data_IF_371497811222
#
_entry.id   IF_371497811222
#
_cell.length_a   1.000
_cell.length_b   1.000
_cell.length_c   1.000
_cell.angle_alpha   90.00
_cell.angle_beta   90.00
_cell.angle_gamma   90.00
#
_symmetry.space_group_name_H-M   'P 1'
#
loop_
_entity.id
_entity.type
_entity.pdbx_description
1 polymer ?
#
# COMPACT_ATOMS: atom_id res chain seq x y z
N UNK A 1 37.91 16.63 -5.06
CA UNK A 1 36.79 15.83 -4.38
C UNK A 1 35.36 15.85 -3.80
N UNK A 2 35.24 17.02 -4.04
CA UNK A 2 33.60 17.48 -3.74
C UNK A 2 32.38 17.24 -4.62
N UNK A 3 33.07 16.97 -5.79
CA UNK A 3 31.95 16.58 -7.01
C UNK A 3 31.09 15.69 -6.61
N UNK A 4 32.16 14.25 -6.50
CA UNK A 4 31.08 12.97 -6.76
C UNK A 4 30.00 12.74 -5.39
N UNK A 5 30.42 13.31 -4.14
CA UNK A 5 29.47 13.61 -3.57
C UNK A 5 28.06 14.08 -3.10
N UNK A 6 28.23 15.04 -4.28
CA UNK A 6 26.87 15.61 -4.26
C UNK A 6 26.31 15.40 -5.45
N UNK A 7 26.58 14.30 -6.37
CA UNK A 7 26.11 13.47 -7.31
C UNK A 7 25.32 12.38 -6.40
N UNK A 8 25.76 11.65 -5.45
CA UNK A 8 25.30 10.85 -5.15
C UNK A 8 24.20 10.99 -4.22
N UNK A 9 24.23 12.01 -2.98
CA UNK A 9 22.73 12.56 -2.75
C UNK A 9 22.11 12.64 -3.38
N UNK A 10 22.27 13.47 -4.54
CA UNK A 10 20.93 13.98 -5.21
C UNK A 10 20.43 12.59 -5.69
N UNK A 11 20.80 11.32 -6.42
CA UNK A 11 20.43 9.96 -6.77
C UNK A 11 19.70 9.27 -5.45
N UNK A 12 19.67 9.68 -4.58
CA UNK A 12 19.72 8.93 -2.78
C UNK A 12 18.40 9.37 -2.96
N UNK A 13 18.35 11.31 -2.99
CA UNK A 13 17.32 12.09 -2.60
C UNK A 13 16.10 11.34 -3.79
N UNK A 14 16.47 11.78 -5.05
CA UNK A 14 15.51 11.45 -6.30
C UNK A 14 14.81 9.62 -5.92
N UNK A 15 15.34 8.56 -5.75
CA UNK A 15 15.00 7.61 -4.93
C UNK A 15 14.01 7.84 -4.03
N UNK A 16 14.83 8.50 -2.71
CA UNK A 16 13.52 8.80 -1.89
C UNK A 16 12.37 9.31 -2.06
N UNK A 17 12.31 10.55 -3.07
CA UNK A 17 11.23 11.18 -3.38
C UNK A 17 10.35 10.69 -4.65
N UNK A 18 11.10 9.73 -5.45
CA UNK A 18 10.38 8.48 -6.41
C UNK A 18 8.63 8.08 -5.27
N UNK A 19 9.91 7.16 -4.30
CA UNK A 19 9.33 6.37 -3.05
C UNK A 19 7.81 7.70 -2.89
N UNK A 20 7.59 8.69 -2.79
CA UNK A 20 6.66 9.31 -1.92
C UNK A 20 5.65 9.82 -3.29
N UNK A 21 6.26 10.21 -4.22
CA UNK A 21 5.21 10.07 -5.20
C UNK A 21 4.92 9.29 -6.25
N UNK A 22 5.13 7.94 -6.03
CA UNK A 22 4.63 7.18 -7.06
C UNK A 22 3.72 6.18 -6.53
N UNK A 23 2.31 6.24 -5.83
CA UNK A 23 1.71 5.04 -5.97
C UNK A 23 1.66 3.59 -6.41
N UNK A 24 2.05 3.07 -7.16
CA UNK A 24 2.55 2.01 -7.88
C UNK A 24 4.14 1.60 -7.66
N UNK A 25 4.92 2.08 -6.92
CA UNK A 25 5.58 1.70 -6.44
C UNK A 25 5.78 1.35 -4.74
N UNK A 26 5.09 2.28 -4.30
CA UNK A 26 4.77 1.33 -2.49
C UNK A 26 3.79 0.21 -2.84
N UNK A 27 3.21 0.50 -3.55
CA UNK A 27 1.86 -0.82 -3.90
C UNK A 27 2.78 -1.86 -4.38
N UNK A 28 3.92 -2.02 -4.97
CA UNK A 28 4.13 -3.16 -5.41
C UNK A 28 5.33 -3.06 -4.17
N UNK A 29 6.15 -2.35 -3.36
CA UNK A 29 6.43 -2.80 -2.23
C UNK A 29 5.76 -3.54 -1.36
N UNK A 30 4.53 -2.53 -0.58
CA UNK A 30 3.71 -3.60 -0.04
C UNK A 30 3.77 -4.94 -0.39
N UNK A 31 2.93 -5.28 -1.65
CA UNK A 31 2.55 -6.43 -2.22
C UNK A 31 4.13 -7.55 -1.82
N UNK A 32 4.78 -7.20 -2.33
CA UNK A 32 6.04 -7.81 -1.76
C UNK A 32 6.26 -8.32 -0.29
N UNK A 33 6.33 -7.11 0.32
CA UNK A 33 6.32 -7.73 2.01
C UNK A 33 4.90 -8.25 2.50
N UNK A 34 3.86 -8.20 1.75
CA UNK A 34 2.73 -9.08 2.29
C UNK A 34 2.84 -10.74 1.61
N UNK A 35 3.63 -10.86 0.41
CA UNK A 35 3.50 -12.39 0.11
C UNK A 35 4.60 -12.80 0.60
N UNK A 36 5.39 -11.85 1.64
CA UNK A 36 6.78 -12.70 2.02
C UNK A 36 6.09 -13.34 3.90
N UNK A 37 4.82 -12.23 3.84
CA UNK A 37 4.35 -12.58 5.18
C UNK A 37 4.66 -11.80 6.11
N UNK A 38 5.78 -10.86 6.02
CA UNK A 38 6.19 -9.61 6.56
C UNK A 38 5.10 -8.35 6.61
N UNK A 39 3.98 -8.41 7.29
CA UNK A 39 2.67 -7.69 7.34
C UNK A 39 2.98 -6.63 8.25
N UNK A 40 4.01 -6.45 9.49
CA UNK A 40 4.32 -5.55 9.86
C UNK A 40 4.60 -4.06 8.53
N UNK A 41 6.05 -4.88 8.05
CA UNK A 41 6.63 -3.81 7.02
C UNK A 41 5.51 -2.75 5.99
N UNK A 42 4.84 -4.23 5.44
CA UNK A 42 3.97 -3.82 4.56
C UNK A 42 2.72 -2.57 4.82
N UNK A 43 2.00 -2.80 6.75
CA UNK A 43 1.60 -1.84 6.48
C UNK A 43 2.61 -0.49 7.35
N UNK A 44 3.76 -0.36 7.79
CA UNK A 44 4.49 0.59 8.02
C UNK A 44 4.90 2.00 6.50
N UNK A 45 4.80 0.82 5.73
CA UNK A 45 4.83 1.62 3.76
C UNK A 45 3.46 2.15 3.91
N UNK A 46 2.22 1.41 3.64
CA UNK A 46 0.77 1.50 3.73
C UNK A 46 0.34 3.18 4.40
N UNK A 47 1.17 3.07 5.93
CA UNK A 47 0.66 4.20 6.81
C UNK A 47 1.43 5.34 6.25
N UNK A 48 2.64 5.21 5.95
CA UNK A 48 3.39 6.33 5.16
C UNK A 48 2.61 6.77 3.48
N UNK A 49 1.87 6.54 3.26
CA UNK A 49 1.28 6.82 1.96
C UNK A 49 0.39 7.91 1.85
N UNK A 50 0.32 9.48 1.98
CA UNK A 50 -0.34 10.49 1.79
C UNK A 50 -1.68 9.91 1.26
N UNK A 51 -1.21 9.54 -0.81
CA UNK A 51 -2.34 9.02 -1.33
C UNK A 51 -2.52 7.62 -1.91
N UNK A 52 -3.38 7.07 -1.61
CA UNK A 52 -3.66 5.24 -1.29
C UNK A 52 -4.46 5.23 -2.68
N UNK A 53 -4.20 4.74 -3.76
CA UNK A 53 -5.26 4.06 -4.53
C UNK A 53 -5.99 2.78 -4.19
N UNK A 54 -7.17 2.56 -4.94
CA UNK A 54 -7.99 1.12 -4.54
C UNK A 54 -7.19 0.22 -4.47
N UNK A 55 -5.94 -0.13 -5.27
CA UNK A 55 -5.21 -1.49 -5.67
C UNK A 55 -4.29 -1.46 -4.21
N UNK A 56 -3.97 0.02 -4.05
CA UNK A 56 -3.19 -0.02 -2.76
C UNK A 56 -3.57 -0.48 -0.93
N UNK A 57 -4.94 0.09 -1.25
CA UNK A 57 -6.35 -0.60 -0.19
C UNK A 57 -6.58 -2.06 -0.13
N UNK A 58 -6.64 -2.54 -1.27
CA UNK A 58 -6.67 -3.99 -1.96
C UNK A 58 -5.65 -4.67 -1.23
N UNK A 59 -4.54 -4.60 -1.52
CA UNK A 59 -3.61 -5.32 -1.63
C UNK A 59 -2.99 -5.27 -0.09
N UNK A 60 -3.54 -4.06 0.71
CA UNK A 60 -3.38 -4.65 2.42
C UNK A 60 -4.44 -5.17 2.84
N UNK A 61 -5.37 -5.08 2.43
CA UNK A 61 -6.84 -5.50 2.82
C UNK A 61 -6.63 -7.38 2.67
N UNK A 62 -6.43 -7.75 1.05
CA UNK A 62 -6.08 -9.20 0.76
C UNK A 62 -5.07 -9.71 1.81
N UNK A 63 -3.63 -8.87 2.28
CA UNK A 63 -2.58 -9.51 2.71
C UNK A 63 -2.94 -9.78 3.74
N UNK A 64 -3.83 -9.18 4.77
CA UNK A 64 -4.53 -9.20 6.08
C UNK A 64 -4.53 -10.85 6.02
N UNK A 65 -6.47 -10.62 5.13
CA UNK A 65 -6.94 -12.01 4.96
C UNK A 65 -5.97 -13.07 4.71
N UNK A 66 -5.04 -12.96 3.69
CA UNK A 66 -4.48 -14.46 3.11
C UNK A 66 -3.31 -14.84 4.24
N UNK A 67 -3.29 -13.88 5.82
CA UNK A 67 -2.70 -14.45 7.04
C UNK A 67 -3.24 -14.47 8.21
N UNK A 68 -4.61 -14.72 7.89
CA UNK A 68 -5.36 -14.89 8.86
C UNK A 68 -6.20 -13.71 9.86
N UNK A 69 -5.47 -12.33 9.64
CA UNK A 69 -5.80 -11.83 10.07
C UNK A 69 -7.25 -10.56 9.93
N UNK A 70 -8.28 -11.54 9.48
CA UNK A 70 -9.78 -11.14 9.30
C UNK A 70 -9.89 -9.88 9.70
N UNK A 71 -9.89 -9.49 10.87
CA UNK A 71 -10.57 -8.82 11.68
C UNK A 71 -10.14 -7.41 11.32
N UNK A 72 -8.67 -7.21 11.24
CA UNK A 72 -7.75 -6.33 10.87
C UNK A 72 -7.95 -5.84 9.14
N UNK A 73 -8.56 -6.81 8.41
CA UNK A 73 -8.55 -6.67 7.11
C UNK A 73 -10.10 -6.20 7.08
N UNK A 74 -11.19 -6.69 7.90
CA UNK A 74 -12.59 -6.14 7.51
C UNK A 74 -12.56 -4.32 8.20
N UNK A 75 -11.34 -4.39 9.26
CA UNK A 75 -11.78 -2.69 9.59
C UNK A 75 -10.59 -1.62 9.10
N UNK A 76 -9.90 -2.27 8.04
CA UNK A 76 -9.23 -1.54 6.98
C UNK A 76 -10.17 -1.53 5.69
N UNK A 77 -11.32 -2.39 5.23
CA UNK A 77 -11.70 -1.89 4.38
C UNK A 77 -13.21 -1.06 4.97
N UNK A 78 -13.52 -1.14 6.00
CA UNK A 78 -14.16 0.01 6.70
C UNK A 78 -13.71 1.58 6.51
N UNK A 79 -12.46 1.71 7.29
CA UNK A 79 -11.50 2.93 6.74
C UNK A 79 -11.79 3.49 5.29
N UNK A 80 -11.58 2.58 4.37
CA UNK A 80 -11.40 2.52 2.76
C UNK A 80 -12.61 3.02 2.40
N UNK A 81 -13.84 2.60 2.78
CA UNK A 81 -14.99 2.78 2.64
C UNK A 81 -15.53 4.39 3.16
N UNK A 82 -15.11 4.79 3.92
CA UNK A 82 -15.43 6.12 4.85
C UNK A 82 -14.32 6.82 4.20
N UNK A 83 -13.14 6.80 3.66
CA UNK A 83 -12.19 7.48 2.63
C UNK A 83 -12.55 7.73 1.29
N UNK A 84 -12.92 6.62 0.93
CA UNK A 84 -13.52 6.79 -1.10
C UNK A 84 -14.63 7.43 -1.11
N UNK A 85 -14.60 8.30 -2.03
CA UNK A 85 -15.92 8.88 -2.26
C UNK A 85 -16.80 7.96 -3.03
N UNK A 86 -18.29 7.79 -3.24
CA UNK A 86 -19.01 6.95 -3.49
C UNK A 86 -19.11 6.43 -5.40
N UNK A 87 -18.53 7.07 -5.94
CA UNK A 87 -18.55 7.30 -7.33
C UNK A 87 -17.10 6.51 -8.08
N UNK A 88 -16.33 6.19 -7.20
CA UNK A 88 -15.17 5.27 -7.37
C UNK A 88 -15.66 3.45 -8.10
N UNK A 89 -15.12 3.54 -8.72
CA UNK A 89 -15.63 1.90 -9.47
C UNK A 89 -14.44 0.54 -8.76
N UNK A 90 -13.87 1.29 -8.11
CA UNK A 90 -13.12 0.54 -7.33
C UNK A 90 -13.66 0.25 -6.14
N UNK A 91 -14.49 0.27 -5.60
CA UNK A 91 -15.00 -0.40 -4.55
C UNK A 91 -16.04 -1.55 -4.76
N UNK A 92 -16.59 -1.45 -6.12
CA UNK A 92 -16.72 -2.83 -6.17
C UNK A 92 -15.89 -3.96 -6.76
N UNK A 93 -14.61 -3.88 -6.68
CA UNK A 93 -13.33 -5.02 -6.86
C UNK A 93 -12.83 -5.25 -5.41
N UNK A 94 -12.67 -4.55 -4.62
CA UNK A 94 -12.88 -4.64 -3.27
C UNK A 94 -13.79 -5.75 -2.43
N UNK A 95 -15.10 -5.56 -2.86
CA UNK A 95 -16.10 -6.02 -2.23
C UNK A 95 -16.10 -7.54 -2.65
N UNK A 96 -16.00 -7.53 -3.79
CA UNK A 96 -15.50 -9.18 -4.47
C UNK A 96 -14.35 -9.92 -3.50
N UNK A 97 -13.48 -9.11 -3.48
CA UNK A 97 -11.95 -9.68 -2.10
C UNK A 97 -12.53 -10.22 -1.17
N UNK A 98 -13.00 -9.43 -0.70
CA UNK A 98 -13.95 -9.76 0.82
C UNK A 98 -14.86 -10.20 0.68
N UNK A 99 -15.66 -10.88 0.11
CA UNK A 99 -16.69 -12.32 -0.16
C UNK A 99 -15.90 -13.34 -0.98
N UNK A 100 -15.09 -13.07 -1.03
CA UNK A 100 -14.11 -14.56 -1.44
C UNK A 100 -13.42 -15.23 -0.37
N UNK A 101 -13.38 -14.26 1.23
CA UNK A 101 -12.47 -14.70 2.32
C UNK A 101 -13.95 -15.09 3.30
N UNK A 102 -15.13 -15.45 2.68
CA UNK A 102 -16.47 -16.00 3.49
C UNK A 102 -16.56 -17.33 2.88
#
# INVERSE_FOLDING_TARGET
>A
MASVRHAQTYSAFVVRGFYQHNVMVTTALIDLYVKRGRLQYARKVFDRMQDRSVVTWSTMISGYGMHGFGKESIQLFDQMKHRMRPDHIGLFQCFQLVAMLD
#
